data_IF_378027052543
#
_entry.id   IF_378027052543
#
_cell.length_a   1.000
_cell.length_b   1.000
_cell.length_c   1.000
_cell.angle_alpha   90.00
_cell.angle_beta   90.00
_cell.angle_gamma   90.00
#
_symmetry.space_group_name_H-M   'P 1'
#
loop_
_entity.id
_entity.type
_entity.pdbx_description
1 polymer ?
#
# COMPACT_ATOMS: atom_id res chain seq x y z
N UNK A 1 17.11 -40.96 11.51
CA UNK A 1 15.83 -41.70 10.08
C UNK A 1 15.74 -40.50 9.21
N UNK A 2 15.70 -40.51 8.02
CA UNK A 2 15.87 -40.02 7.00
C UNK A 2 14.69 -39.12 7.17
N UNK A 3 15.24 -37.42 6.68
CA UNK A 3 14.43 -36.58 6.65
C UNK A 3 13.70 -36.83 5.34
N UNK A 4 12.36 -36.62 4.74
CA UNK A 4 11.87 -36.71 4.05
C UNK A 4 11.41 -35.27 3.54
N UNK A 5 12.36 -35.00 2.21
CA UNK A 5 12.45 -33.87 1.72
C UNK A 5 11.21 -34.09 0.64
N UNK A 6 10.20 -33.53 0.43
CA UNK A 6 9.10 -33.30 -0.33
C UNK A 6 9.47 -31.99 -1.33
N UNK A 7 10.28 -32.33 -2.24
CA UNK A 7 10.20 -31.25 -3.45
C UNK A 7 9.00 -31.68 -4.44
N UNK A 8 7.73 -31.27 -3.85
CA UNK A 8 6.91 -31.38 -4.75
C UNK A 8 7.06 -30.38 -5.84
N UNK A 9 7.32 -30.41 -7.30
CA UNK A 9 7.17 -29.37 -8.21
C UNK A 9 5.64 -29.01 -8.77
N UNK A 10 5.56 -27.89 -7.86
CA UNK A 10 4.31 -27.49 -8.38
C UNK A 10 4.31 -26.11 -9.24
N UNK A 11 3.84 -26.41 -10.59
CA UNK A 11 4.25 -25.43 -11.50
C UNK A 11 2.70 -24.73 -12.04
N UNK A 12 2.93 -23.30 -11.35
CA UNK A 12 1.93 -21.94 -12.26
C UNK A 12 0.72 -22.05 -12.33
N UNK A 13 -0.53 -23.30 -11.86
CA UNK A 13 -2.22 -23.13 -12.06
C UNK A 13 -2.24 -22.32 -10.73
N UNK A 14 -0.85 -22.32 -9.56
CA UNK A 14 -1.55 -22.24 -8.29
C UNK A 14 -1.62 -20.72 -7.29
N UNK A 15 -1.74 -20.05 -7.68
CA UNK A 15 -1.53 -18.48 -6.97
C UNK A 15 -2.88 -18.27 -6.48
N UNK A 16 -3.76 -18.74 -6.43
CA UNK A 16 -5.02 -17.48 -6.33
C UNK A 16 -5.51 -17.34 -4.69
N UNK A 17 -5.25 -15.96 -3.93
CA UNK A 17 -5.83 -15.54 -2.83
C UNK A 17 -7.31 -15.43 -3.03
N UNK A 18 -8.12 -15.61 -2.18
CA UNK A 18 -9.51 -15.45 -2.13
C UNK A 18 -9.76 -14.87 -1.24
N UNK A 19 -10.73 -13.56 -1.15
CA UNK A 19 -11.20 -13.14 0.50
C UNK A 19 -12.65 -13.35 0.00
N UNK A 20 -13.19 -13.37 1.21
CA UNK A 20 -14.92 -13.51 1.60
C UNK A 20 -15.20 -12.93 2.65
N UNK A 21 -15.66 -11.24 2.42
CA UNK A 21 -16.24 -10.15 3.47
C UNK A 21 -17.59 -10.75 3.54
N UNK A 22 -18.70 -10.87 4.61
CA UNK A 22 -19.82 -10.66 4.71
C UNK A 22 -20.54 -9.83 5.69
N UNK A 23 -21.55 -9.08 5.09
CA UNK A 23 -22.02 -7.85 5.68
C UNK A 23 -23.69 -8.10 6.07
N UNK A 24 -24.04 -8.00 7.25
CA UNK A 24 -25.99 -8.92 7.47
C UNK A 24 -26.40 -7.05 7.57
N UNK A 25 -27.34 -6.87 7.20
CA UNK A 25 -28.10 -5.65 7.73
C UNK A 25 -29.86 -5.73 7.70
N UNK A 26 -30.36 -4.74 8.34
CA UNK A 26 -32.36 -4.58 7.86
C UNK A 26 -32.20 -3.52 6.99
N UNK A 27 -33.31 -3.71 6.43
CA UNK A 27 -33.88 -2.74 5.31
C UNK A 27 -34.63 -1.98 6.16
N UNK A 28 -34.59 -0.92 6.71
CA UNK A 28 -35.20 0.29 7.94
C UNK A 28 -36.44 1.01 6.20
N UNK A 29 -37.49 1.01 7.24
CA UNK A 29 -38.58 2.09 6.50
C UNK A 29 -38.24 3.09 5.79
N UNK A 30 -37.10 4.10 6.43
CA UNK A 30 -36.62 5.43 6.00
C UNK A 30 -35.40 5.47 5.24
N UNK A 31 -34.32 4.64 5.70
CA UNK A 31 -32.94 4.72 5.17
C UNK A 31 -31.96 3.94 4.12
N UNK A 32 -31.18 4.61 3.38
CA UNK A 32 -30.60 4.71 1.65
C UNK A 32 -29.56 4.26 1.98
N UNK A 33 -29.23 2.73 1.44
CA UNK A 33 -27.66 2.91 1.72
C UNK A 33 -27.53 1.57 2.78
N UNK A 34 -27.27 0.47 2.58
CA UNK A 34 -26.66 -0.73 3.59
C UNK A 34 -24.69 -0.18 3.25
N UNK A 35 -24.06 -0.12 4.57
CA UNK A 35 -22.51 0.24 3.84
C UNK A 35 -21.68 -0.81 4.91
N UNK A 36 -20.84 -1.49 4.53
CA UNK A 36 -20.00 -1.83 5.25
C UNK A 36 -18.04 -1.73 4.67
N UNK A 37 -17.08 -1.35 5.08
CA UNK A 37 -15.60 -1.15 5.35
C UNK A 37 -14.85 -2.26 6.06
N UNK A 38 -13.78 -2.80 5.29
CA UNK A 38 -13.20 -4.06 5.11
C UNK A 38 -11.43 -4.11 4.79
N UNK A 39 -10.77 -4.79 5.19
CA UNK A 39 -9.26 -4.99 4.68
C UNK A 39 -9.61 -6.28 3.80
N UNK A 40 -8.51 -6.09 3.07
CA UNK A 40 -7.97 -7.71 2.40
C UNK A 40 -6.56 -7.55 2.87
N UNK A 41 -6.10 -8.66 4.13
CA UNK A 41 -4.47 -8.64 4.29
C UNK A 41 -4.17 -10.11 3.92
N UNK A 42 -3.30 -9.85 3.19
CA UNK A 42 -2.27 -11.25 2.73
C UNK A 42 -0.62 -10.94 2.54
N UNK A 43 -0.07 -11.60 3.46
CA UNK A 43 1.46 -11.65 3.65
C UNK A 43 1.98 -9.73 3.83
N UNK A 44 2.40 -8.99 3.43
CA UNK A 44 2.83 -8.01 3.18
C UNK A 44 1.80 -6.81 2.28
N UNK A 45 0.77 -7.10 1.80
CA UNK A 45 -0.37 -6.43 1.15
C UNK A 45 -1.39 -6.40 2.05
N UNK A 46 -1.74 -4.98 2.51
CA UNK A 46 -3.40 -4.64 2.74
C UNK A 46 -4.07 -3.48 1.96
N UNK A 47 -5.43 -3.78 1.43
CA UNK A 47 -6.27 -3.39 0.37
C UNK A 47 -7.35 -2.87 1.14
N UNK A 48 -7.99 -1.74 1.35
CA UNK A 48 -8.93 -1.61 2.10
C UNK A 48 -10.11 -0.92 0.98
N UNK A 49 -11.29 -1.58 1.74
CA UNK A 49 -12.76 -1.38 0.80
C UNK A 49 -13.73 -0.75 1.54
N UNK A 50 -14.81 -0.23 0.75
CA UNK A 50 -15.93 0.07 1.33
C UNK A 50 -16.73 -0.24 0.28
N UNK A 51 -17.95 -1.09 0.93
CA UNK A 51 -19.24 -1.57 -0.17
C UNK A 51 -20.40 -0.96 0.34
N UNK A 52 -20.90 -0.80 -0.47
CA UNK A 52 -22.61 0.16 -0.82
C UNK A 52 -23.32 -0.87 -1.72
N UNK A 53 -24.50 -1.04 -0.70
CA UNK A 53 -25.44 -1.14 -2.19
C UNK A 53 -26.43 -0.49 -1.82
N UNK A 54 -27.07 0.48 -2.62
CA UNK A 54 -27.17 1.54 -2.58
C UNK A 54 -28.54 1.87 -3.81
N UNK A 55 -29.18 2.88 -3.47
CA UNK A 55 -30.44 3.73 -4.59
C UNK A 55 -29.49 3.98 -5.84
N UNK A 56 -29.41 3.94 -7.02
CA UNK A 56 -28.77 4.61 -8.17
C UNK A 56 -30.27 5.52 -9.26
N UNK A 57 -29.60 6.88 -9.37
CA UNK A 57 -30.49 7.22 -9.79
C UNK A 57 -30.46 7.49 -11.10
N UNK A 58 -30.90 7.13 -12.70
CA UNK A 58 -30.49 7.05 -14.09
C UNK A 58 -31.02 8.92 -14.13
N UNK A 59 -30.25 9.65 -13.95
CA UNK A 59 -30.52 10.74 -15.32
C UNK A 59 -31.53 11.47 -14.29
N UNK A 60 -32.24 12.41 -15.75
CA UNK A 60 -33.15 13.49 -15.50
C UNK A 60 -34.88 13.03 -15.37
N UNK A 61 -34.75 11.23 -15.55
CA UNK A 61 -35.91 10.55 -15.32
C UNK A 61 -36.21 10.16 -14.02
N UNK A 62 -36.94 10.56 -13.27
CA UNK A 62 -37.51 10.41 -11.64
C UNK A 62 -38.35 9.67 -11.34
N UNK A 63 -38.51 8.71 -12.36
CA UNK A 63 -39.69 7.23 -12.18
C UNK A 63 -38.57 5.93 -12.20
N UNK A 64 -38.02 6.07 -12.21
CA UNK A 64 -36.97 4.45 -11.73
C UNK A 64 -35.80 4.93 -10.85
N UNK A 65 -36.01 4.22 -9.96
CA UNK A 65 -35.27 4.01 -8.94
C UNK A 65 -34.46 2.58 -9.02
N UNK A 66 -33.53 2.66 -9.80
CA UNK A 66 -32.38 0.86 -9.46
C UNK A 66 -31.31 1.35 -8.34
N UNK A 67 -31.31 -0.28 -7.95
CA UNK A 67 -30.40 -0.51 -6.97
C UNK A 67 -29.36 -0.77 -7.40
N UNK A 68 -28.02 -0.87 -6.79
CA UNK A 68 -26.77 -1.56 -7.45
C UNK A 68 -25.97 -1.78 -6.22
N UNK A 69 -24.44 -2.49 -6.12
CA UNK A 69 -24.18 -3.15 -5.25
C UNK A 69 -22.30 -2.16 -6.04
N UNK A 70 -22.06 -1.59 -5.17
CA UNK A 70 -20.99 -1.04 -5.37
C UNK A 70 -19.11 -1.32 -4.40
N UNK A 71 -18.46 -1.35 -4.65
CA UNK A 71 -17.53 -1.81 -4.33
C UNK A 71 -16.10 -0.43 -4.54
N UNK A 72 -15.59 -0.57 -3.35
CA UNK A 72 -14.46 0.95 -3.93
C UNK A 72 -13.17 0.65 -3.00
N UNK A 73 -12.11 1.11 -3.67
CA UNK A 73 -11.12 0.92 -3.18
C UNK A 73 -10.45 1.84 -2.37
N UNK A 74 -10.41 2.04 -0.64
CA UNK A 74 -10.13 3.11 0.09
C UNK A 74 -8.43 3.17 0.54
N UNK A 75 -7.84 4.20 0.14
CA UNK A 75 -6.56 4.54 0.53
C UNK A 75 -6.04 5.43 -1.06
N UNK A 76 -4.50 5.68 -0.25
CA UNK A 76 -3.92 6.14 -0.80
C UNK A 76 -2.70 5.78 -1.82
N UNK A 77 -3.10 4.47 -2.37
CA UNK A 77 -2.16 3.85 -3.85
C UNK A 77 -1.94 4.27 -4.52
N UNK A 78 -0.78 4.17 -5.20
CA UNK A 78 -0.60 4.66 -6.80
C UNK A 78 -1.66 3.91 -8.10
N UNK A 79 -1.44 2.72 -7.83
CA UNK A 79 -1.82 1.31 -8.49
C UNK A 79 -2.20 0.48 -7.46
N UNK A 80 -3.37 -0.63 -7.96
CA UNK A 80 -4.34 -1.43 -7.31
C UNK A 80 -3.93 -2.38 -8.21
N UNK A 81 -3.73 -4.42 -7.80
CA UNK A 81 -3.54 -5.15 -8.20
C UNK A 81 -4.79 -5.57 -8.90
N UNK A 82 -4.65 -6.03 -9.95
CA UNK A 82 -5.72 -6.11 -10.90
C UNK A 82 -6.60 -7.57 -9.72
N UNK A 83 -7.96 -7.52 -9.64
CA UNK A 83 -8.85 -8.07 -9.34
C UNK A 83 -8.95 -9.30 -10.90
N UNK A 84 -9.29 -10.28 -10.46
CA UNK A 84 -9.55 -11.58 -11.56
C UNK A 84 -10.62 -11.76 -11.41
N UNK A 85 -11.59 -11.81 -10.19
CA UNK A 85 -12.63 -11.95 -10.12
C UNK A 85 -13.66 -11.40 -8.64
N UNK A 86 -14.44 -10.98 -9.28
CA UNK A 86 -15.84 -10.16 -7.77
C UNK A 86 -16.99 -10.84 -8.19
N UNK A 87 -17.43 -11.90 -6.65
CA UNK A 87 -18.74 -12.27 -6.52
C UNK A 87 -19.18 -11.57 -5.80
N UNK A 88 -20.76 -11.26 -5.69
CA UNK A 88 -21.74 -10.64 -5.04
C UNK A 88 -22.80 -11.83 -4.52
N UNK A 89 -22.88 -12.20 -3.10
CA UNK A 89 -24.35 -12.88 -3.34
C UNK A 89 -24.84 -12.49 -2.03
N UNK A 90 -25.62 -11.80 -2.53
CA UNK A 90 -27.25 -11.26 -2.01
C UNK A 90 -28.29 -12.37 -1.31
N UNK A 91 -28.24 -13.08 0.07
CA UNK A 91 -29.43 -13.39 0.31
C UNK A 91 -29.86 -12.70 1.33
N UNK A 92 -31.24 -12.85 1.15
CA UNK A 92 -32.56 -12.26 2.53
C UNK A 92 -32.75 -13.74 2.70
N UNK A 93 -32.85 -13.21 4.16
CA UNK A 93 -32.35 -14.66 5.37
C UNK A 93 -34.08 -14.11 6.31
N UNK A 94 -34.66 -15.58 6.65
CA UNK A 94 -35.91 -15.76 7.59
C UNK A 94 -35.37 -15.30 8.72
N UNK A 95 -36.36 -15.20 9.66
CA UNK A 95 -36.57 -15.21 11.60
C UNK A 95 -35.32 -16.05 11.99
N UNK A 96 -35.22 -17.64 11.29
CA UNK A 96 -34.26 -18.49 11.79
C UNK A 96 -32.78 -18.41 11.32
N UNK A 97 -32.46 -17.53 10.05
CA UNK A 97 -31.28 -16.99 9.39
C UNK A 97 -31.30 -17.79 8.43
N UNK A 98 -31.93 -18.62 7.71
CA UNK A 98 -31.74 -19.40 6.52
C UNK A 98 -32.46 -18.50 5.48
N UNK A 99 -31.48 -19.07 4.28
CA UNK A 99 -31.60 -17.97 3.25
C UNK A 99 -32.92 -18.48 2.46
N UNK A 100 -33.79 -17.24 2.33
CA UNK A 100 -34.90 -17.92 1.73
C UNK A 100 -34.99 -17.37 -0.29
N UNK A 101 -34.52 -16.50 -0.68
CA UNK A 101 -33.77 -15.75 -2.06
C UNK A 101 -32.12 -15.69 -2.15
N UNK A 102 -31.56 -16.18 -2.88
CA UNK A 102 -30.22 -15.23 -3.28
C UNK A 102 -30.37 -15.02 -4.51
N UNK A 103 -29.35 -13.73 -4.80
CA UNK A 103 -28.75 -13.00 -6.30
C UNK A 103 -27.22 -13.29 -6.07
N UNK A 104 -26.64 -13.53 -7.60
CA UNK A 104 -25.44 -13.75 -7.35
C UNK A 104 -24.96 -13.16 -8.39
N UNK A 105 -24.33 -11.98 -8.27
CA UNK A 105 -23.60 -11.28 -9.59
C UNK A 105 -21.90 -11.82 -9.49
N UNK A 106 -21.39 -11.57 -10.94
CA UNK A 106 -20.37 -11.76 -11.12
C UNK A 106 -19.39 -10.47 -12.24
N UNK A 107 -18.66 -9.58 -11.98
CA UNK A 107 -17.44 -9.41 -12.92
C UNK A 107 -16.22 -10.53 -12.63
N UNK A 108 -16.10 -10.66 -14.13
CA UNK A 108 -14.89 -11.06 -14.63
C UNK A 108 -13.72 -9.78 -14.68
N UNK A 109 -12.49 -10.30 -14.11
CA UNK A 109 -11.40 -9.20 -13.93
C UNK A 109 -10.97 -9.58 -15.27
N UNK A 110 -10.53 -10.06 -16.20
CA UNK A 110 -10.58 -10.14 -17.48
C UNK A 110 -11.08 -9.24 -18.77
N UNK A 111 -12.52 -9.25 -18.27
CA UNK A 111 -13.56 -8.44 -18.99
C UNK A 111 -13.42 -6.80 -18.66
N UNK A 112 -12.37 -6.40 -19.85
CA UNK A 112 -12.15 -5.39 -20.30
C UNK A 112 -13.57 -4.07 -19.36
N UNK A 113 -13.71 -3.35 -18.20
CA UNK A 113 -14.38 -2.64 -17.68
C UNK A 113 -15.13 -1.42 -18.13
N UNK A 114 -15.92 -1.40 -19.29
CA UNK A 114 -16.14 -0.24 -19.91
C UNK A 114 -16.89 0.35 -18.83
N UNK A 115 -15.97 1.76 -19.18
CA UNK A 115 -17.21 2.99 -18.86
C UNK A 115 -16.87 3.55 -17.56
N UNK A 116 -15.60 3.24 -16.34
CA UNK A 116 -14.90 3.68 -15.63
C UNK A 116 -13.92 5.15 -16.10
N UNK A 117 -13.34 4.61 -17.41
CA UNK A 117 -12.19 5.68 -17.77
C UNK A 117 -12.99 6.84 -18.06
N UNK A 118 -13.10 7.43 -16.18
CA UNK A 118 -13.28 8.92 -16.01
C UNK A 118 -11.51 9.39 -16.02
N UNK A 119 -10.77 9.88 -17.30
CA UNK A 119 -9.29 10.75 -17.01
C UNK A 119 -10.10 11.74 -16.30
N UNK A 120 -9.61 11.93 -14.93
CA UNK A 120 -9.36 12.89 -14.18
C UNK A 120 -8.39 14.30 -15.44
N UNK A 121 -8.63 15.52 -14.74
CA UNK A 121 -8.65 16.45 -16.06
C UNK A 121 -6.67 16.35 -16.35
N UNK A 122 -5.80 15.87 -15.05
CA UNK A 122 -4.48 15.36 -14.71
C UNK A 122 -3.82 13.85 -15.71
N UNK A 123 -4.82 13.74 -16.33
CA UNK A 123 -4.55 12.17 -17.04
C UNK A 123 -3.64 11.34 -15.77
N UNK A 124 -4.31 11.16 -14.94
CA UNK A 124 -3.83 9.90 -13.66
C UNK A 124 -5.33 9.00 -14.52
N UNK A 125 -4.80 7.56 -14.65
CA UNK A 125 -5.52 6.36 -14.58
C UNK A 125 -6.08 6.05 -13.28
N UNK A 126 -7.13 6.30 -13.00
CA UNK A 126 -7.98 5.12 -11.80
C UNK A 126 -8.33 3.95 -12.01
N UNK A 127 -7.43 3.30 -12.72
CA UNK A 127 -7.92 2.15 -13.48
C UNK A 127 -8.78 0.87 -12.39
N UNK A 128 -8.53 0.65 -11.54
CA UNK A 128 -9.05 -0.30 -10.50
C UNK A 128 -9.72 0.21 -9.61
N UNK A 129 -10.01 0.79 -8.86
CA UNK A 129 -10.76 1.43 -7.40
C UNK A 129 -12.13 1.31 -7.73
N UNK A 130 -12.79 1.04 -8.48
CA UNK A 130 -14.26 0.71 -8.07
C UNK A 130 -14.76 -0.21 -9.52
N UNK A 131 -16.09 -1.06 -8.60
CA UNK A 131 -16.47 -1.89 -9.12
C UNK A 131 -17.82 -1.68 -8.87
N UNK A 132 -18.92 -2.11 -10.00
CA UNK A 132 -20.52 -1.38 -9.92
C UNK A 132 -20.83 -3.16 -10.62
N UNK A 133 -22.41 -3.04 -9.89
CA UNK A 133 -23.20 -3.51 -10.86
C UNK A 133 -24.02 -3.01 -11.77
N UNK A 134 -23.80 -3.60 -13.22
CA UNK A 134 -24.79 -2.77 -14.25
C UNK A 134 -25.90 -2.71 -14.02
N UNK A 135 -26.55 -1.35 -14.74
CA UNK A 135 -27.56 -0.84 -14.68
C UNK A 135 -29.12 -1.66 -15.73
N UNK A 136 -28.75 -2.01 -16.44
CA UNK A 136 -29.37 -2.92 -17.56
C UNK A 136 -29.34 -4.25 -17.53
N UNK A 137 -29.06 -4.95 -16.62
CA UNK A 137 -29.16 -6.68 -16.57
C UNK A 137 -30.47 -7.32 -15.80
N UNK A 138 -30.45 -8.34 -15.85
CA UNK A 138 -31.44 -9.09 -15.65
C UNK A 138 -31.02 -9.00 -13.98
N UNK A 139 -29.96 -8.91 -13.27
CA UNK A 139 -29.62 -8.98 -12.20
C UNK A 139 -30.54 -7.82 -11.36
N UNK A 140 -30.16 -6.80 -12.23
CA UNK A 140 -30.48 -5.33 -12.09
C UNK A 140 -32.16 -4.80 -11.47
N UNK A 141 -32.63 -6.00 -12.53
CA UNK A 141 -34.42 -5.87 -12.32
C UNK A 141 -34.95 -7.39 -11.21
N UNK A 142 -33.99 -8.06 -10.87
CA UNK A 142 -34.28 -9.18 -9.84
C UNK A 142 -33.73 -8.44 -8.54
N UNK A 143 -32.67 -7.41 -8.62
CA UNK A 143 -32.39 -6.86 -7.29
C UNK A 143 -33.54 -5.73 -6.58
N UNK A 144 -33.85 -5.38 -8.15
CA UNK A 144 -34.58 -3.74 -7.62
C UNK A 144 -35.87 -4.26 -7.10
N UNK A 145 -36.72 -5.69 -7.56
CA UNK A 145 -38.05 -6.71 -7.37
C UNK A 145 -37.63 -6.80 -5.67
N UNK A 146 -36.86 -7.86 -5.24
CA UNK A 146 -36.00 -8.09 -4.11
C UNK A 146 -36.09 -6.59 -3.01
N UNK A 147 -35.88 -5.65 -3.62
CA UNK A 147 -35.38 -4.44 -2.71
C UNK A 147 -36.81 -3.85 -2.51
N UNK A 148 -38.05 -4.36 -2.99
CA UNK A 148 -39.18 -3.93 -3.02
C UNK A 148 -40.18 -4.34 -2.28
N UNK A 149 -39.73 -6.32 -2.52
CA UNK A 149 -40.85 -6.76 -1.53
C UNK A 149 -40.86 -6.53 -0.22
N UNK A 150 -38.63 -6.58 0.22
CA UNK A 150 -38.22 -6.88 1.71
C UNK A 150 -39.04 -4.81 2.04
N UNK A 151 -38.88 -3.91 1.51
CA UNK A 151 -39.43 -2.44 2.29
C UNK A 151 -40.40 -2.38 2.39
N UNK A 152 -40.96 -3.80 2.50
CA UNK A 152 -42.66 -3.61 3.31
C UNK A 152 -42.59 -4.40 4.77
N UNK A 153 -41.33 -5.26 4.71
CA UNK A 153 -40.93 -5.95 5.84
C UNK A 153 -39.46 -5.70 6.34
N UNK A 154 -39.61 -6.02 7.64
CA UNK A 154 -37.53 -5.64 8.50
C UNK A 154 -37.61 -6.52 8.09
N UNK A 155 -36.73 -7.12 6.80
CA UNK A 155 -36.76 -7.94 6.65
C UNK A 155 -34.85 -8.13 6.84
N UNK A 156 -34.01 -9.25 7.22
CA UNK A 156 -32.53 -9.29 7.21
C UNK A 156 -31.97 -9.87 5.95
N UNK A 157 -30.94 -9.29 5.59
CA UNK A 157 -30.20 -9.32 4.41
C UNK A 157 -28.60 -9.71 4.79
N UNK A 158 -28.13 -10.44 3.76
CA UNK A 158 -26.43 -11.06 4.11
C UNK A 158 -26.11 -10.42 2.76
N UNK A 159 -25.23 -9.77 2.79
CA UNK A 159 -24.23 -9.43 1.51
C UNK A 159 -23.05 -10.10 1.86
N UNK A 160 -22.81 -11.57 0.97
CA UNK A 160 -21.12 -11.80 0.67
C UNK A 160 -20.75 -11.37 -0.59
N UNK A 161 -19.39 -11.24 -0.66
CA UNK A 161 -18.81 -10.42 -1.44
C UNK A 161 -16.94 -10.87 -1.33
N UNK A 162 -17.06 -11.78 -2.46
CA UNK A 162 -15.90 -12.71 -2.82
C UNK A 162 -15.21 -12.04 -3.62
N UNK A 163 -13.95 -11.92 -3.41
CA UNK A 163 -12.61 -11.30 -3.95
C UNK A 163 -11.25 -12.20 -4.48
N UNK A 164 -11.06 -12.67 -5.85
CA UNK A 164 -10.08 -13.26 -6.19
C UNK A 164 -8.54 -12.25 -6.60
N UNK A 165 -8.21 -12.64 -6.05
CA UNK A 165 -6.29 -11.89 -6.86
C UNK A 165 -5.50 -13.17 -7.15
N UNK A 166 -4.77 -12.39 -8.48
CA UNK A 166 -3.31 -13.35 -8.39
C UNK A 166 -2.39 -13.12 -7.45
N UNK A 167 -1.93 -14.09 -6.48
CA UNK A 167 -1.12 -14.21 -5.29
C UNK A 167 0.40 -13.07 -5.48
N UNK A 168 0.70 -13.68 -7.10
CA UNK A 168 1.65 -12.77 -7.17
C UNK A 168 1.64 -11.18 -7.86
N UNK A 169 0.66 -11.33 -8.17
CA UNK A 169 0.40 -9.54 -8.73
C UNK A 169 -0.06 -8.86 -7.13
N UNK A 170 -0.92 -9.42 -6.55
CA UNK A 170 -1.08 -9.12 -5.39
C UNK A 170 -0.15 -8.75 -4.16
N UNK A 171 1.21 -9.70 -4.23
CA UNK A 171 2.47 -8.88 -3.84
C UNK A 171 3.32 -8.45 -4.10
N UNK A 172 3.20 -7.85 -5.61
CA UNK A 172 3.86 -7.08 -6.34
C UNK A 172 3.91 -5.72 -6.09
N UNK A 173 5.17 -5.43 -5.88
CA UNK A 173 5.91 -3.88 -5.52
C UNK A 173 5.48 -2.89 -6.57
N UNK A 174 5.14 -3.66 -7.80
CA UNK A 174 4.83 -2.45 -8.86
C UNK A 174 3.18 -2.00 -8.37
N UNK A 175 2.45 -2.93 -8.31
CA UNK A 175 0.88 -2.21 -7.25
C UNK A 175 0.84 -1.63 -6.06
N UNK A 176 2.27 -1.29 -5.53
CA UNK A 176 2.78 -0.60 -4.51
C UNK A 176 2.94 0.79 -4.40
N UNK A 177 4.03 0.98 -5.38
CA UNK A 177 4.77 2.19 -5.34
C UNK A 177 5.25 2.45 -6.55
N UNK A 178 4.59 4.10 -7.31
CA UNK A 178 5.32 4.55 -8.62
C UNK A 178 6.83 4.13 -8.97
N UNK A 179 6.95 4.79 -10.08
CA UNK A 179 8.37 4.33 -10.64
C UNK A 179 9.15 5.30 -10.41
N UNK A 180 10.48 4.66 -9.91
CA UNK A 180 11.50 5.20 -9.08
C UNK A 180 12.76 5.72 -10.08
N UNK A 181 13.73 6.88 -9.75
CA UNK A 181 14.89 6.86 -10.08
C UNK A 181 15.44 5.88 -11.05
N UNK A 182 15.66 5.95 -11.83
CA UNK A 182 16.94 5.48 -12.72
C UNK A 182 17.92 4.66 -11.99
N UNK A 183 18.28 3.56 -11.98
CA UNK A 183 19.69 2.99 -10.93
C UNK A 183 21.02 3.91 -11.72
N UNK A 184 21.98 4.25 -10.60
CA UNK A 184 23.34 4.24 -11.20
C UNK A 184 23.76 3.01 -12.29
N UNK A 185 23.70 3.75 -13.50
CA UNK A 185 24.71 2.71 -14.54
C UNK A 185 25.78 2.83 -14.95
N UNK A 186 26.70 1.24 -14.43
CA UNK A 186 28.44 1.62 -14.58
C UNK A 186 28.58 2.21 -16.14
N UNK A 187 28.09 2.44 -16.83
CA UNK A 187 28.39 3.48 -17.71
C UNK A 187 28.48 5.70 -17.52
N UNK A 188 29.82 5.83 -17.44
CA UNK A 188 30.18 7.17 -16.97
C UNK A 188 29.52 8.11 -17.76
N UNK A 189 28.82 9.01 -17.05
CA UNK A 189 27.91 9.84 -17.93
C UNK A 189 28.99 11.41 -17.28
N UNK A 190 28.77 12.44 -17.46
CA UNK A 190 29.92 13.86 -17.34
C UNK A 190 29.42 14.41 -15.66
N UNK A 191 28.44 14.11 -15.41
CA UNK A 191 27.88 13.97 -14.15
C UNK A 191 28.38 13.16 -12.98
N UNK A 192 28.87 12.21 -13.45
CA UNK A 192 29.97 11.41 -12.72
C UNK A 192 31.46 11.59 -12.42
N UNK A 193 31.83 12.31 -13.26
CA UNK A 193 33.01 13.02 -13.49
C UNK A 193 33.14 14.25 -12.05
N UNK A 194 32.02 14.59 -11.96
CA UNK A 194 31.90 15.95 -11.40
C UNK A 194 32.05 15.53 -9.57
N UNK A 195 31.58 14.15 -9.04
CA UNK A 195 31.52 13.14 -8.19
C UNK A 195 32.90 12.53 -8.23
N UNK A 196 33.58 11.87 -9.08
CA UNK A 196 34.43 10.81 -9.21
C UNK A 196 36.13 11.92 -9.36
N UNK A 197 35.60 12.77 -10.45
CA UNK A 197 37.25 13.49 -10.42
C UNK A 197 37.83 15.03 -9.24
N UNK A 198 38.32 13.19 -7.99
CA UNK A 198 39.05 14.54 -7.15
C UNK A 198 39.55 15.99 -6.89
N UNK A 199 40.56 16.35 -8.59
CA UNK A 199 41.33 17.09 -8.68
C UNK A 199 40.22 18.81 -8.40
N UNK A 200 39.54 18.39 -8.41
CA UNK A 200 38.11 19.88 -8.07
C UNK A 200 37.38 19.96 -6.72
N UNK A 201 37.80 18.88 -5.80
CA UNK A 201 37.13 18.35 -5.01
C UNK A 201 37.95 20.11 -3.83
N UNK A 202 37.04 21.15 -3.35
CA UNK A 202 37.46 21.81 -2.47
C UNK A 202 36.58 22.01 -0.94
N UNK A 203 35.47 20.87 -0.96
CA UNK A 203 34.31 21.16 0.45
C UNK A 203 34.30 19.17 0.78
N UNK A 204 34.74 19.69 2.11
CA UNK A 204 34.75 18.16 2.61
C UNK A 204 33.14 18.49 3.42
N UNK A 205 32.03 16.90 3.22
CA UNK A 205 30.70 16.77 3.81
C UNK A 205 31.23 16.23 4.68
N UNK A 206 31.13 16.30 5.97
CA UNK A 206 31.52 15.48 7.23
C UNK A 206 29.68 14.80 8.10
N UNK A 207 29.87 14.26 8.04
CA UNK A 207 29.08 13.43 9.09
C UNK A 207 28.65 13.79 10.06
N UNK A 208 27.59 13.72 10.76
CA UNK A 208 26.85 14.54 11.73
C UNK A 208 27.64 14.48 13.63
N UNK A 209 28.43 13.06 13.56
CA UNK A 209 29.51 12.91 14.33
C UNK A 209 31.00 13.57 14.13
N UNK A 210 31.11 13.62 12.67
CA UNK A 210 32.14 14.12 12.39
C UNK A 210 33.59 13.32 12.05
N UNK A 211 32.93 11.98 12.10
CA UNK A 211 33.80 10.65 11.48
C UNK A 211 34.22 9.96 10.65
N UNK A 212 33.19 10.64 9.52
CA UNK A 212 33.39 10.22 7.81
C UNK A 212 33.10 11.40 7.47
N UNK A 213 33.79 11.50 6.22
CA UNK A 213 33.57 12.44 5.08
C UNK A 213 33.45 12.03 3.99
N UNK A 214 32.99 13.00 3.15
CA UNK A 214 32.95 12.40 1.50
C UNK A 214 33.42 14.11 0.59
N UNK A 215 34.42 13.79 -0.15
CA UNK A 215 34.99 15.34 -0.63
C UNK A 215 34.61 15.40 -2.10
N UNK A 216 33.95 16.56 -2.22
CA UNK A 216 33.04 17.24 -3.36
C UNK A 216 33.76 18.65 -3.53
N UNK A 217 32.97 18.75 -4.95
CA UNK A 217 33.37 20.35 -5.65
C UNK A 217 31.97 21.31 -5.10
N UNK A 218 32.40 22.40 -4.36
CA UNK A 218 31.53 23.43 -3.27
C UNK A 218 30.90 23.84 -4.87
N UNK A 219 31.33 24.20 -5.88
CA UNK A 219 30.22 24.93 -7.01
C UNK A 219 29.27 24.17 -7.86
N UNK A 220 29.76 23.12 -7.78
CA UNK A 220 28.40 22.11 -8.25
C UNK A 220 27.80 21.82 -7.71
N UNK A 221 27.68 21.87 -6.11
CA UNK A 221 26.78 21.56 -5.05
C UNK A 221 25.98 22.71 -5.06
N UNK A 222 26.36 24.24 -5.16
CA UNK A 222 26.24 25.27 -5.38
C UNK A 222 24.81 25.77 -6.26
N UNK A 223 25.06 24.93 -7.20
CA UNK A 223 24.50 25.15 -8.67
C UNK A 223 23.41 24.22 -9.05
N UNK A 224 23.17 22.63 -8.08
CA UNK A 224 22.58 22.07 -7.88
C UNK A 224 21.26 22.12 -6.92
N UNK A 225 21.45 22.97 -5.71
CA UNK A 225 20.69 22.88 -4.57
C UNK A 225 21.05 24.67 -4.16
N UNK A 226 19.59 24.97 -4.35
CA UNK A 226 19.20 26.35 -3.36
C UNK A 226 19.50 26.36 -2.36
N UNK A 227 19.96 25.23 -1.54
CA UNK A 227 20.16 24.82 0.29
C UNK A 227 21.69 25.27 0.12
N UNK A 228 22.34 24.49 -0.60
CA UNK A 228 24.36 25.14 -0.50
C UNK A 228 24.13 25.76 -1.04
N UNK A 229 23.38 26.32 -2.34
CA UNK A 229 23.73 27.88 -2.33
C UNK A 229 23.68 29.04 -1.45
N UNK A 230 22.85 28.69 -0.21
CA UNK A 230 22.99 30.01 0.94
C UNK A 230 23.32 29.05 1.80
N UNK A 231 23.67 28.02 1.98
CA UNK A 231 24.86 27.90 3.42
C UNK A 231 26.41 27.83 2.88
N UNK A 232 26.94 27.46 1.68
CA UNK A 232 28.24 27.55 1.54
C UNK A 232 28.87 28.86 0.90
N UNK A 233 29.59 29.38 1.89
CA UNK A 233 30.60 31.01 1.11
C UNK A 233 31.49 30.31 0.84
N UNK A 234 32.39 31.67 -0.11
CA UNK A 234 33.26 31.09 -0.61
C UNK A 234 35.08 30.41 0.59
N UNK A 235 34.82 31.00 1.63
CA UNK A 235 36.04 30.64 2.38
C UNK A 235 35.31 29.18 3.55
N UNK A 236 34.25 28.75 2.81
CA UNK A 236 33.46 27.19 3.67
C UNK A 236 34.26 25.79 2.59
N UNK A 237 35.34 25.69 3.93
CA UNK A 237 35.96 24.36 3.29
C UNK A 237 35.07 23.03 3.51
N UNK A 238 34.95 22.83 5.12
CA UNK A 238 34.21 21.74 5.64
C UNK A 238 32.45 22.09 5.81
N UNK A 239 31.74 21.28 5.92
CA UNK A 239 30.23 21.36 6.41
C UNK A 239 29.66 20.19 6.57
N UNK A 240 29.30 20.23 8.21
CA UNK A 240 29.00 19.10 9.05
C UNK A 240 27.03 18.77 8.30
N UNK A 241 26.99 17.74 8.45
CA UNK A 241 25.58 17.39 7.59
C UNK A 241 24.70 16.60 8.72
N UNK A 242 24.22 17.30 9.46
CA UNK A 242 23.73 17.37 10.56
C UNK A 242 22.86 16.00 11.37
N UNK A 243 22.36 15.86 9.88
CA UNK A 243 21.48 14.70 9.06
C UNK A 243 21.86 13.52 9.40
N UNK A 244 22.87 13.28 8.60
CA UNK A 244 23.54 11.89 8.53
C UNK A 244 24.44 11.28 9.59
N UNK A 245 24.42 10.32 9.99
CA UNK A 245 25.13 9.65 10.87
C UNK A 245 26.01 8.54 9.96
N UNK A 246 25.53 8.38 8.60
CA UNK A 246 26.56 7.07 8.00
C UNK A 246 26.30 8.13 6.53
N UNK A 247 27.75 7.49 6.55
CA UNK A 247 28.61 8.49 5.02
C UNK A 247 27.38 8.21 3.43
N UNK A 248 26.82 6.86 3.95
CA UNK A 248 26.20 5.93 2.75
C UNK A 248 25.00 7.32 2.52
N UNK A 249 24.13 7.80 3.44
CA UNK A 249 23.25 8.71 3.16
C UNK A 249 23.45 9.70 2.64
N UNK A 250 24.64 10.45 2.41
CA UNK A 250 25.25 11.95 2.34
C UNK A 250 25.49 11.42 0.80
N UNK A 251 26.59 10.30 0.50
CA UNK A 251 26.85 9.54 -1.11
C UNK A 251 25.23 9.28 -1.62
N UNK A 252 24.36 8.70 -1.57
CA UNK A 252 23.23 8.59 -1.96
C UNK A 252 22.60 9.75 -2.35
N UNK A 253 22.15 10.50 -1.42
CA UNK A 253 21.61 12.06 -1.85
C UNK A 253 22.32 12.79 -2.74
N UNK A 254 23.65 12.71 -2.50
CA UNK A 254 24.89 13.64 -3.58
C UNK A 254 24.73 12.97 -5.08
N UNK A 255 24.82 11.81 -5.26
CA UNK A 255 24.43 11.32 -6.57
C UNK A 255 23.68 11.46 -7.49
N UNK A 256 22.03 11.68 -6.36
CA UNK A 256 21.21 11.83 -6.89
C UNK A 256 20.76 13.15 -6.81
N UNK A 257 20.82 14.13 -6.30
CA UNK A 257 20.91 15.45 -6.64
C UNK A 257 21.97 16.27 -7.61
N UNK A 258 23.15 15.48 -7.99
CA UNK A 258 23.45 15.35 -9.08
C UNK A 258 23.30 15.08 -10.70
N UNK A 259 22.58 13.84 -10.40
CA UNK A 259 22.80 12.62 -12.02
C UNK A 259 21.19 12.81 -11.78
N UNK A 260 19.73 12.93 -10.99
CA UNK A 260 18.93 12.38 -11.40
C UNK A 260 18.66 10.89 -11.19
N UNK A 261 20.11 10.02 -10.60
CA UNK A 261 19.81 8.27 -10.75
C UNK A 261 20.14 8.20 -9.27
N UNK A 262 19.62 7.09 -9.03
CA UNK A 262 19.41 6.22 -7.79
C UNK A 262 20.71 5.45 -7.42
N UNK A 263 21.64 5.84 -6.58
CA UNK A 263 22.90 5.32 -5.97
C UNK A 263 22.14 4.10 -5.43
N UNK A 264 21.84 2.90 -5.59
CA UNK A 264 21.37 1.66 -4.85
C UNK A 264 21.95 1.07 -3.96
N UNK A 265 21.91 1.34 -2.57
CA UNK A 265 22.88 0.82 -1.79
C UNK A 265 22.45 -0.80 -1.54
N UNK A 266 23.65 -1.84 -1.52
CA UNK A 266 23.39 -2.96 -1.30
C UNK A 266 22.47 -3.61 -0.22
N UNK A 267 22.43 -3.09 1.17
CA UNK A 267 21.59 -3.00 2.23
C UNK A 267 20.54 -1.65 2.66
N UNK A 268 19.90 -1.64 2.49
CA UNK A 268 18.87 -0.18 3.27
C UNK A 268 18.15 -0.50 4.20
N UNK A 269 18.71 -0.56 5.44
CA UNK A 269 18.28 0.12 6.83
C UNK A 269 17.27 0.64 6.53
N UNK A 270 16.40 0.26 7.56
CA UNK A 270 15.27 1.62 8.04
C UNK A 270 16.06 3.15 8.11
N UNK A 271 17.13 2.70 9.35
CA UNK A 271 17.67 4.60 9.71
C UNK A 271 18.04 4.62 8.20
N UNK A 272 18.35 4.08 7.22
CA UNK A 272 19.43 4.64 6.08
C UNK A 272 18.46 5.72 5.26
N UNK A 273 17.48 4.63 5.38
CA UNK A 273 16.01 5.16 4.34
C UNK A 273 15.43 6.61 4.97
N UNK A 274 15.64 6.67 6.13
CA UNK A 274 15.01 7.65 6.76
C UNK A 274 15.83 8.83 6.63
N UNK A 275 17.43 9.09 6.77
CA UNK A 275 18.69 9.76 6.62
C UNK A 275 18.38 10.23 5.48
N UNK A 276 18.62 9.49 3.81
CA UNK A 276 18.55 9.76 2.81
C UNK A 276 17.24 10.58 2.81
N UNK A 277 16.12 10.17 3.25
CA UNK A 277 15.05 10.79 2.64
C UNK A 277 14.81 12.65 3.00
N UNK A 278 15.34 12.47 4.94
CA UNK A 278 14.93 13.34 5.15
C UNK A 278 16.42 14.87 4.53
N UNK A 279 17.58 14.12 4.20
CA UNK A 279 18.86 14.51 3.51
C UNK A 279 18.06 15.36 1.86
N UNK A 280 17.53 14.43 1.32
CA UNK A 280 17.04 14.93 0.30
C UNK A 280 15.98 16.53 -0.06
N UNK A 281 14.95 16.38 1.15
CA UNK A 281 13.97 17.27 1.86
C UNK A 281 15.07 18.52 2.31
N UNK A 282 15.81 18.62 2.92
CA UNK A 282 16.77 19.37 3.53
C UNK A 282 17.70 20.09 2.27
N UNK A 283 18.18 19.27 0.97
CA UNK A 283 18.78 19.62 -0.10
C UNK A 283 18.35 20.43 -1.22
N UNK A 284 16.98 20.13 -0.81
CA UNK A 284 16.05 20.20 -2.03
C UNK A 284 16.59 19.82 -3.40
N UNK A 285 16.72 18.59 -3.44
CA UNK A 285 16.85 17.66 -4.72
C UNK A 285 15.99 17.82 -5.44
N UNK A 286 16.25 17.23 -7.24
CA UNK A 286 15.41 17.53 -7.90
C UNK A 286 14.13 16.45 -7.68
N UNK A 287 13.13 16.80 -8.08
CA UNK A 287 12.15 15.67 -7.57
C UNK A 287 12.08 14.44 -6.70
N UNK A 288 11.85 15.26 -5.77
CA UNK A 288 12.11 14.21 -4.21
C UNK A 288 11.15 13.26 -4.09
N UNK A 289 9.90 13.39 -4.95
CA UNK A 289 9.35 12.03 -5.16
C UNK A 289 9.41 10.88 -5.33
N UNK A 290 10.81 10.94 -6.81
CA UNK A 290 10.89 9.79 -7.61
C UNK A 290 12.02 9.11 -7.02
N UNK A 291 12.84 9.86 -6.17
CA UNK A 291 13.81 9.42 -4.92
C UNK A 291 12.90 8.57 -3.56
N UNK A 292 11.85 9.66 -3.32
CA UNK A 292 10.77 8.72 -1.84
C UNK A 292 10.32 7.35 -3.17
N UNK A 293 10.21 7.06 -4.18
CA UNK A 293 9.48 5.86 -4.81
C UNK A 293 10.52 5.17 -4.97
N UNK A 294 11.94 5.41 -4.70
CA UNK A 294 13.04 4.14 -4.96
C UNK A 294 13.14 3.79 -3.64
N UNK A 295 13.24 4.42 -2.54
CA UNK A 295 13.49 4.16 -1.21
C UNK A 295 12.18 3.46 -0.86
N UNK A 296 10.96 3.86 -1.06
CA UNK A 296 10.03 2.87 -0.97
C UNK A 296 10.14 1.70 -1.79
N UNK A 297 10.34 1.54 -2.83
CA UNK A 297 10.42 0.25 -3.19
C UNK A 297 11.54 -0.59 -2.25
N UNK A 298 12.72 -0.11 -2.26
CA UNK A 298 14.15 -1.28 -1.97
C UNK A 298 13.64 -0.89 -0.15
N UNK A 299 12.97 -0.50 0.54
CA UNK A 299 12.42 -0.91 2.15
C UNK A 299 11.28 -2.02 1.50
N UNK A 300 10.44 -1.93 0.66
CA UNK A 300 9.49 -3.36 0.71
C UNK A 300 10.17 -4.48 0.07
N UNK A 301 10.91 -4.24 -0.36
CA UNK A 301 12.20 -5.33 -0.89
C UNK A 301 12.77 -5.97 0.74
N UNK A 302 13.35 -5.04 1.35
CA UNK A 302 13.97 -5.51 2.71
C UNK A 302 13.27 -6.00 3.38
N UNK A 303 11.61 -5.40 3.75
CA UNK A 303 10.71 -5.82 4.78
C UNK A 303 10.12 -7.07 4.69
N UNK A 304 10.06 -7.33 2.68
CA UNK A 304 10.01 -8.72 2.42
C UNK A 304 10.90 -9.98 2.80
N UNK A 305 12.23 -9.66 2.93
CA UNK A 305 13.29 -10.64 3.36
C UNK A 305 12.93 -10.52 4.90
N UNK A 306 12.89 -9.83 5.40
CA UNK A 306 12.86 -9.19 7.30
C UNK A 306 11.02 -9.93 7.65
N UNK A 307 10.44 -10.04 7.03
CA UNK A 307 9.29 -9.99 7.60
C UNK A 307 8.91 -10.79 8.69
N UNK A 308 9.68 -12.10 9.12
CA UNK A 308 9.32 -13.42 10.65
C UNK A 308 9.89 -11.73 11.83
N UNK A 309 11.06 -11.12 11.48
CA UNK A 309 11.63 -10.33 12.55
C UNK A 309 10.74 -9.30 12.57
N UNK A 310 9.50 -9.80 13.78
CA UNK A 310 8.82 -8.93 14.59
C UNK A 310 9.60 -7.34 15.07
N UNK A 311 10.62 -7.15 15.52
CA UNK A 311 11.44 -6.05 16.11
C UNK A 311 11.86 -4.90 15.03
N UNK A 312 12.00 -5.75 13.30
CA UNK A 312 12.19 -5.11 12.56
C UNK A 312 11.20 -4.69 11.93
N UNK A 313 10.30 -5.06 11.74
CA UNK A 313 8.92 -4.54 10.94
C UNK A 313 8.58 -3.43 12.28
N UNK A 314 8.51 -3.94 13.51
CA UNK A 314 8.16 -2.62 14.40
C UNK A 314 8.76 -1.45 14.10
N UNK A 315 9.91 -1.18 14.12
CA UNK A 315 11.30 -0.33 13.53
C UNK A 315 10.86 0.01 12.35
N UNK A 316 10.80 -0.41 10.72
CA UNK A 316 10.39 -0.35 9.85
C UNK A 316 9.54 0.52 10.14
N UNK A 317 7.74 0.48 10.26
CA UNK A 317 6.95 1.21 10.23
C UNK A 317 7.33 2.43 11.28
N UNK A 318 7.96 2.38 12.31
CA UNK A 318 8.09 3.90 13.18
C UNK A 318 8.86 4.54 11.81
N UNK A 319 10.20 4.16 11.05
CA UNK A 319 10.77 5.13 10.63
C UNK A 319 9.43 5.45 9.13
N UNK A 320 9.00 4.36 8.95
CA UNK A 320 8.27 4.67 7.65
C UNK A 320 7.33 5.71 7.97
N UNK A 321 6.74 6.00 9.15
CA UNK A 321 6.03 7.23 10.16
C UNK A 321 6.78 8.74 10.29
N UNK A 322 8.25 8.39 10.16
CA UNK A 322 8.86 9.38 10.47
C UNK A 322 9.78 10.34 8.67
N UNK A 323 9.52 8.84 7.55
CA UNK A 323 10.14 9.63 6.65
C UNK A 323 8.90 9.72 5.56
N UNK A 324 7.56 9.79 6.04
CA UNK A 324 6.15 9.90 5.52
C UNK A 324 6.00 8.94 4.58
N UNK A 325 6.59 7.25 4.63
CA UNK A 325 6.79 6.54 3.46
C UNK A 325 5.41 5.78 3.56
N UNK A 326 3.95 6.41 2.94
CA UNK A 326 2.84 5.90 3.59
C UNK A 326 2.52 4.41 2.87
N UNK A 327 3.31 3.85 1.86
CA UNK A 327 3.02 2.80 1.08
C UNK A 327 3.58 1.64 2.22
N UNK A 328 4.76 2.19 2.73
CA UNK A 328 5.59 1.52 3.39
C UNK A 328 4.67 0.93 4.93
N UNK A 329 4.35 1.60 4.97
CA UNK A 329 3.30 1.92 6.44
C UNK A 329 2.33 1.02 6.49
N UNK A 330 1.79 1.33 5.23
CA UNK A 330 0.68 0.47 5.23
C UNK A 330 1.10 -1.50 4.91
N UNK A 331 2.62 -1.88 4.32
CA UNK A 331 2.78 -3.02 4.44
C UNK A 331 3.68 -3.53 5.65
N UNK A 332 3.60 -2.70 6.58
CA UNK A 332 4.43 -2.98 7.95
C UNK A 332 3.00 -3.41 8.73
N UNK A 333 1.85 -2.41 8.45
CA UNK A 333 0.46 -2.81 9.42
C UNK A 333 0.13 -4.26 8.49
N UNK A 334 0.21 -4.40 7.25
CA UNK A 334 -0.12 -5.80 6.92
C UNK A 334 0.47 -6.97 7.41
N UNK A 335 1.68 -6.59 7.21
CA UNK A 335 2.79 -7.73 8.06
C UNK A 335 2.59 -8.16 9.63
N UNK A 336 2.34 -7.00 10.18
CA UNK A 336 1.61 -7.14 11.96
C UNK A 336 0.55 -7.69 11.53
N UNK A 337 -0.37 -7.28 11.45
CA UNK A 337 -1.82 -7.67 10.71
C UNK A 337 -1.03 -9.68 10.87
N UNK A 338 -1.10 -10.06 10.12
CA UNK A 338 -0.54 -11.45 9.68
C UNK A 338 -0.03 -12.22 10.23
N UNK A 339 1.53 -11.93 10.34
CA UNK A 339 2.23 -13.02 11.10
C UNK A 339 2.19 -12.06 12.38
N UNK A 340 2.50 -11.32 13.17
CA UNK A 340 2.52 -10.88 14.30
C UNK A 340 1.61 -9.87 15.53
N UNK A 341 0.56 -10.02 15.16
CA UNK A 341 -0.43 -9.61 15.97
C UNK A 341 -0.61 -9.51 17.32
N UNK A 342 -0.35 -11.23 17.45
CA UNK A 342 -0.81 -11.69 19.09
C UNK A 342 0.40 -10.93 19.96
N UNK A 343 1.62 -10.93 19.40
CA UNK A 343 3.11 -10.10 19.84
C UNK A 343 2.95 -9.01 19.80
N UNK A 344 2.27 -8.34 18.83
CA UNK A 344 2.31 -7.06 18.54
C UNK A 344 0.96 -6.19 19.88
N UNK A 345 -0.02 -6.85 20.38
CA UNK A 345 -0.97 -6.84 21.30
C UNK A 345 0.03 -6.99 22.52
N UNK A 346 0.91 -8.06 22.70
CA UNK A 346 1.05 -8.42 24.16
C UNK A 346 1.94 -7.26 24.22
N UNK A 347 3.29 -6.93 23.25
CA UNK A 347 4.12 -5.64 23.94
C UNK A 347 3.79 -4.09 23.31
N UNK A 348 2.83 -3.92 23.06
CA UNK A 348 2.71 -2.19 23.15
C UNK A 348 1.35 -2.23 23.30
N UNK A 349 0.20 -2.75 23.32
CA UNK A 349 -0.91 -2.56 23.99
C UNK A 349 -0.94 -2.92 25.55
N UNK A 350 -0.21 -4.37 26.42
CA UNK A 350 -0.98 -4.49 27.23
C UNK A 350 0.70 -4.74 27.83
N UNK A 351 1.87 -4.55 27.14
CA UNK A 351 3.44 -4.22 27.77
C UNK A 351 3.67 -3.08 28.05
N UNK A 352 5.37 -3.02 28.79
CA UNK A 352 5.64 -1.90 28.64
C UNK A 352 7.07 -1.80 28.27
N UNK A 353 6.66 -2.17 26.48
CA UNK A 353 8.24 -2.29 26.03
C UNK A 353 8.37 -0.54 25.69
N UNK A 354 10.14 -0.46 25.56
CA UNK A 354 10.53 0.99 25.77
C UNK A 354 9.89 2.14 24.52
N UNK A 355 9.55 1.18 22.92
CA UNK A 355 8.87 2.53 22.14
C UNK A 355 7.51 1.79 22.10
N UNK A 356 6.80 2.02 23.64
CA UNK A 356 5.70 1.54 23.58
C UNK A 356 4.98 2.95 23.32
N UNK A 357 5.86 4.37 23.82
CA UNK A 357 5.29 5.55 23.86
C UNK A 357 4.94 6.18 22.28
N UNK A 358 6.22 5.37 21.61
CA UNK A 358 6.26 6.03 19.93
C UNK A 358 5.43 5.79 19.00
N UNK A 359 4.69 4.49 19.60
CA UNK A 359 3.54 3.48 18.76
C UNK A 359 2.20 4.15 19.27
N UNK A 360 2.28 4.34 20.56
CA UNK A 360 0.84 4.95 21.53
C UNK A 360 0.59 6.55 20.77
N UNK A 361 1.92 7.38 21.08
CA UNK A 361 1.57 9.10 20.92
C UNK A 361 0.68 8.71 19.25
N UNK A 362 0.02 10.02 19.65
CA UNK A 362 -0.71 10.86 18.64
C UNK A 362 0.80 12.01 17.77
N UNK A 363 0.75 12.25 16.89
CA UNK A 363 1.96 12.62 16.07
C UNK A 363 1.03 14.07 15.74
N UNK A 364 -0.17 14.05 15.44
CA UNK A 364 -1.30 15.07 14.97
C UNK A 364 -2.56 15.17 15.25
N UNK A 365 -3.55 15.82 15.25
CA UNK A 365 -4.16 15.71 15.52
C UNK A 365 -5.55 14.89 15.42
N UNK A 366 -5.34 15.03 13.87
CA UNK A 366 -6.09 14.27 12.80
C UNK A 366 -5.85 12.83 12.57
N UNK A 367 -4.64 12.29 13.12
CA UNK A 367 -3.98 11.46 12.62
C UNK A 367 -4.09 10.75 13.44
N UNK A 368 -4.57 8.80 13.94
CA UNK A 368 -4.45 8.38 14.20
C UNK A 368 -3.29 7.43 14.33
N UNK A 369 -3.18 7.11 15.84
CA UNK A 369 -1.79 6.41 16.26
C UNK A 369 -1.16 5.21 15.75
N UNK A 370 0.42 4.75 15.46
CA UNK A 370 0.33 3.54 14.80
C UNK A 370 -0.39 2.12 15.13
N UNK A 371 -0.45 2.33 16.83
CA UNK A 371 -1.34 1.51 17.50
C UNK A 371 -2.66 0.56 16.86
N UNK A 372 -3.27 2.60 16.86
CA UNK A 372 -4.69 2.25 16.66
C UNK A 372 -5.12 1.90 14.93
N UNK A 373 -3.74 2.24 14.24
CA UNK A 373 -3.42 1.87 12.72
C UNK A 373 -4.06 0.38 12.40
N UNK A 374 -2.79 -0.14 13.39
CA UNK A 374 -2.77 -1.41 13.42
C UNK A 374 -4.11 -2.27 14.15
N UNK A 375 -4.81 -1.87 14.87
CA UNK A 375 -5.62 -2.37 15.66
C UNK A 375 -7.04 -2.00 14.69
N UNK A 376 -7.10 -1.16 14.03
CA UNK A 376 -8.25 -0.46 12.63
C UNK A 376 -7.91 -1.85 11.61
N UNK A 377 -6.54 -1.82 10.97
CA UNK A 377 -6.64 -3.03 10.08
C UNK A 377 -6.79 -4.32 10.41
N UNK A 378 -6.54 -4.66 11.64
CA UNK A 378 -6.82 -5.87 12.39
C UNK A 378 -8.46 -6.45 12.25
N UNK A 379 -9.41 -5.31 12.52
CA UNK A 379 -10.74 -4.94 13.54
C UNK A 379 -11.15 -5.64 11.69
N UNK A 380 -10.68 -4.46 10.74
CA UNK A 380 -11.59 -4.61 9.41
C UNK A 380 -10.92 -5.74 8.70
N UNK A 381 -9.76 -6.43 9.14
CA UNK A 381 -9.29 -7.99 8.56
C UNK A 381 -10.61 -8.96 8.92
N UNK A 382 -10.95 -8.88 9.92
CA UNK A 382 -11.58 -10.16 10.75
C UNK A 382 -12.46 -10.35 9.87
N UNK A 383 -13.91 -8.95 9.50
CA UNK A 383 -14.57 -9.36 8.50
C UNK A 383 -14.54 -10.11 7.39
N UNK A 384 -13.29 -10.39 7.42
CA UNK A 384 -12.86 -11.04 5.96
C UNK A 384 -12.08 -12.58 5.64
N UNK A 385 -12.91 -13.87 5.48
CA UNK A 385 -12.28 -14.87 5.75
C UNK A 385 -11.18 -14.89 4.23
N UNK A 386 -9.86 -15.09 4.69
CA UNK A 386 -9.11 -15.45 3.51
C UNK A 386 -8.72 -16.66 3.01
N UNK A 387 -8.43 -17.04 2.24
CA UNK A 387 -8.69 -18.90 1.53
C UNK A 387 -7.44 -19.09 0.18
N UNK A 388 -6.97 -19.62 0.66
CA UNK A 388 -5.73 -19.96 -0.41
C UNK A 388 -5.95 -21.46 -1.24
N UNK A 389 -6.31 -21.37 -2.31
CA UNK A 389 -6.78 -22.16 -3.06
C UNK A 389 -5.45 -23.05 -4.28
N UNK A 390 -5.49 -24.36 -3.43
CA UNK A 390 -4.48 -25.02 -4.13
C UNK A 390 -5.04 -25.66 -5.09
N UNK A 391 -4.99 -26.12 -6.31
CA UNK A 391 -5.78 -26.61 -7.45
C UNK A 391 -5.41 -27.87 -7.70
N UNK A 392 -5.44 -28.97 -7.31
CA UNK A 392 -4.51 -30.59 -7.73
C UNK A 392 -4.83 -30.15 -9.20
N UNK A 393 -3.48 -30.96 -10.16
CA UNK A 393 -3.13 -30.74 -11.30
C UNK A 393 -4.59 -31.64 -12.00
N UNK A 394 -5.18 -31.59 -12.87
CA UNK A 394 -6.01 -32.64 -13.21
C UNK A 394 -5.16 -33.44 -14.83
N UNK A 395 -4.60 -34.31 -14.48
CA UNK A 395 -3.89 -34.60 -15.42
C UNK A 395 -2.28 -35.44 -15.05
N UNK A 396 -2.39 -36.82 -14.91
CA UNK A 396 -1.93 -37.72 -14.75
C UNK A 396 -2.15 -38.61 -13.42
N UNK A 397 -3.36 -39.74 -13.59
CA UNK A 397 -3.57 -40.92 -14.84
C UNK A 397 -4.92 -40.91 -14.94
#
# INVERSE_FOLDING_TARGET
MKAIHMEQKYQEADNIVTFNHVMCFTMGPREVRAKSSFSTVFGSTMLDWDIHLHKQFAGRAVSVTNWGISLFGVGMRDLYPPLRRLQFTLNMLDAERNTLKSLKYFIDGSMDLTASNRRTPRGRREEWKEYQTNFNTPFAKQLRELMTESGRKDQEFQLETRLEFSKTDFLDVKYLVGEGAVPVDEMREYYFDAIVNRSRHDLKLLTSNGSQSVMINKEILSLSSPFFCQQLKESTTELTVTIAEMIESIEICLVYLLTSRYKRPPHLSPRLALEVFQLAVQWKVFEPKILKNSLERQCYEELVKNHENFMYVCNMLLIAEDAPFVNIQNCCVAVLIHYHFNEFVRLFINGTHPLKERFTQRREFLRPSLTMQVKRGFAASNDVRTFVKYLPLLGQD
#
